data_IF_880991786795
#
_entry.id   IF_880991786795
#
_cell.length_a   1.000
_cell.length_b   1.000
_cell.length_c   1.000
_cell.angle_alpha   90.00
_cell.angle_beta   90.00
_cell.angle_gamma   90.00
#
_symmetry.space_group_name_H-M   'P 1'
#
loop_
_entity.id
_entity.type
_entity.pdbx_description
1 polymer ?
#
# COMPACT_ATOMS: atom_id res chain seq x y z
N UNK A 1 -4.54 11.48 -6.01
CA UNK A 1 -3.61 11.74 -4.66
C UNK A 1 -4.53 12.89 -4.33
N UNK A 2 -5.56 13.58 -3.68
CA UNK A 2 -6.66 14.52 -3.82
C UNK A 2 -7.34 15.03 -1.91
N UNK A 3 -6.98 14.52 -0.99
CA UNK A 3 -7.42 13.92 0.27
C UNK A 3 -6.63 14.77 1.15
N UNK A 4 -5.20 14.88 0.97
CA UNK A 4 -4.78 16.12 2.12
C UNK A 4 -4.95 16.96 1.65
N UNK A 5 -4.69 17.91 0.41
CA UNK A 5 -4.42 18.39 -0.38
C UNK A 5 -5.45 19.20 -0.28
N UNK A 6 -6.92 19.39 -0.55
CA UNK A 6 -8.49 19.81 -0.17
C UNK A 6 -8.26 19.92 1.26
N UNK A 7 -7.61 19.50 2.29
CA UNK A 7 -8.59 19.74 3.76
C UNK A 7 -6.63 20.82 4.02
N UNK A 8 -6.15 20.87 3.28
CA UNK A 8 -4.89 22.18 3.72
C UNK A 8 -4.07 21.99 4.43
N UNK A 9 -3.95 20.69 4.84
CA UNK A 9 -2.60 19.79 4.89
C UNK A 9 -1.56 19.47 3.93
N UNK A 10 -1.46 19.88 3.22
CA UNK A 10 -0.16 19.87 1.92
C UNK A 10 0.86 19.55 2.90
N UNK A 11 1.74 18.35 2.69
CA UNK A 11 3.19 18.67 3.53
C UNK A 11 4.46 19.29 3.07
N UNK A 12 3.98 19.49 1.39
CA UNK A 12 4.62 20.42 0.62
C UNK A 12 4.78 22.18 1.29
N UNK A 13 3.63 22.41 1.48
CA UNK A 13 3.42 23.86 2.19
C UNK A 13 3.58 23.81 3.82
N UNK A 14 3.44 22.48 4.38
CA UNK A 14 2.85 22.94 6.05
C UNK A 14 4.32 22.26 6.59
N UNK A 15 5.16 21.38 5.32
CA UNK A 15 6.83 20.80 6.40
C UNK A 15 6.22 19.44 7.21
N UNK A 16 5.34 19.41 7.77
CA UNK A 16 4.72 18.41 8.29
C UNK A 16 4.35 16.54 7.44
N UNK A 17 4.41 15.76 7.76
CA UNK A 17 3.94 14.30 7.19
C UNK A 17 2.57 14.86 7.48
N UNK A 18 1.77 14.14 6.45
CA UNK A 18 0.12 14.17 6.57
C UNK A 18 -0.20 12.46 6.43
N UNK A 19 -1.15 11.97 7.09
CA UNK A 19 -1.47 10.62 7.48
C UNK A 19 -3.24 10.97 7.09
N UNK A 20 -3.60 9.94 6.06
CA UNK A 20 -5.26 9.71 6.09
C UNK A 20 -5.07 8.16 5.53
N UNK A 21 -6.64 7.78 5.84
CA UNK A 21 -6.87 6.16 5.64
C UNK A 21 -7.61 6.40 4.21
N UNK A 22 -7.48 5.09 3.87
CA UNK A 22 -7.86 4.93 2.18
C UNK A 22 -8.47 3.57 1.98
N UNK A 23 -10.36 3.73 1.94
CA UNK A 23 -11.07 2.35 1.56
C UNK A 23 -10.94 1.82 0.22
N UNK A 24 -10.73 0.86 0.19
CA UNK A 24 -10.88 0.35 -1.12
C UNK A 24 -10.55 -1.37 -1.72
N UNK A 25 -11.31 -1.74 -2.29
CA UNK A 25 -12.01 -3.12 -2.79
C UNK A 25 -10.70 -3.98 -2.21
N UNK A 26 -10.71 -4.41 -1.04
CA UNK A 26 -10.03 -5.47 -0.68
C UNK A 26 -9.50 -5.07 1.08
N UNK A 27 -9.67 -3.81 1.42
CA UNK A 27 -9.54 -3.41 2.79
C UNK A 27 -9.20 -2.37 2.94
N UNK A 28 -8.18 -1.52 4.02
CA UNK A 28 -7.97 -0.07 4.28
C UNK A 28 -6.68 -0.13 4.25
N UNK A 29 -6.16 1.54 3.56
CA UNK A 29 -4.58 1.65 3.84
C UNK A 29 -4.64 2.56 4.49
N UNK A 30 -3.37 2.91 5.51
CA UNK A 30 -2.90 4.28 5.59
C UNK A 30 -1.98 4.78 5.09
N UNK A 31 -2.38 5.71 4.25
CA UNK A 31 -1.00 6.52 3.79
C UNK A 31 -0.67 7.91 4.04
N UNK A 32 0.76 7.87 4.28
CA UNK A 32 1.34 8.82 4.82
C UNK A 32 2.34 9.67 3.40
N UNK A 33 1.88 10.70 3.27
CA UNK A 33 2.70 11.84 2.58
C UNK A 33 3.53 12.66 3.13
N UNK A 34 5.01 13.03 2.82
CA UNK A 34 5.97 13.69 3.31
C UNK A 34 6.10 14.49 2.00
N UNK A 35 6.99 16.21 2.81
CA UNK A 35 7.28 17.00 2.62
C UNK A 35 7.92 16.87 1.28
N UNK A 36 8.78 15.77 1.34
CA UNK A 36 9.77 15.40 0.47
C UNK A 36 8.78 15.09 -0.93
N UNK A 37 7.57 14.92 -0.76
CA UNK A 37 6.58 13.62 -1.79
C UNK A 37 7.40 12.59 -2.01
N UNK A 38 7.66 11.68 -0.89
CA UNK A 38 7.73 10.05 -0.74
C UNK A 38 5.77 10.38 -0.05
N UNK A 39 5.58 8.91 -0.39
CA UNK A 39 4.44 8.28 -0.24
C UNK A 39 4.50 6.74 0.34
N UNK A 40 4.48 6.84 1.78
CA UNK A 40 3.88 5.78 2.35
C UNK A 40 2.79 5.08 2.32
N UNK A 41 2.80 3.92 2.19
CA UNK A 41 1.57 3.11 2.05
C UNK A 41 1.47 1.79 2.32
N UNK A 42 0.82 1.63 3.83
CA UNK A 42 1.05 0.81 4.75
C UNK A 42 -1.08 0.31 5.05
N UNK A 43 -0.80 -1.43 4.75
CA UNK A 43 -1.70 -2.34 4.66
C UNK A 43 -1.71 -3.60 5.26
N UNK A 44 -2.82 -4.48 5.08
CA UNK A 44 -2.84 -5.74 5.84
C UNK A 44 -1.85 -6.69 4.75
N UNK A 45 -1.23 -7.61 5.53
CA UNK A 45 -0.54 -8.59 4.48
C UNK A 45 -0.56 -10.16 5.11
N UNK A 46 -1.21 -10.99 4.52
CA UNK A 46 -2.34 -12.15 5.23
C UNK A 46 -1.83 -13.27 4.46
N UNK A 47 -1.08 -14.42 4.79
CA UNK A 47 -0.82 -16.04 4.41
C UNK A 47 -2.17 -16.55 4.65
N UNK A 48 -2.45 -17.12 3.16
CA UNK A 48 -3.82 -17.63 3.79
C UNK A 48 -3.25 -19.05 3.67
N UNK A 49 -2.27 -19.75 2.97
CA UNK A 49 -1.90 -21.29 3.06
C UNK A 49 -0.27 -21.22 2.61
N UNK A 50 0.02 -22.34 3.05
CA UNK A 50 1.69 -22.29 2.99
C UNK A 50 1.42 -24.07 2.50
N UNK A 51 2.44 -24.45 1.91
CA UNK A 51 2.93 -25.86 1.30
C UNK A 51 4.13 -26.00 0.54
N UNK A 52 3.94 -27.24 -0.38
CA UNK A 52 5.32 -27.51 -1.39
C UNK A 52 4.93 -28.08 -2.65
N UNK A 53 5.64 -27.66 -3.56
CA UNK A 53 5.04 -27.48 -4.84
C UNK A 53 5.65 -28.93 -5.46
N UNK A 54 5.30 -29.95 -5.83
CA UNK A 54 5.93 -30.79 -6.42
C UNK A 54 6.56 -30.72 -7.69
N UNK A 55 8.05 -30.77 -7.93
CA UNK A 55 9.01 -30.20 -9.15
C UNK A 55 8.41 -30.56 -10.34
N UNK A 56 8.40 -31.74 -10.50
CA UNK A 56 7.95 -32.38 -11.54
C UNK A 56 6.54 -31.70 -12.07
N UNK A 57 5.73 -31.60 -11.30
CA UNK A 57 4.41 -30.66 -11.67
C UNK A 57 4.81 -29.92 -12.04
N UNK A 58 5.73 -29.09 -11.35
CA UNK A 58 5.40 -27.08 -12.19
C UNK A 58 6.25 -27.30 -13.22
N UNK A 59 7.27 -28.04 -13.36
CA UNK A 59 7.89 -28.10 -14.96
C UNK A 59 6.93 -28.24 -15.98
N UNK A 60 5.69 -29.43 -15.51
CA UNK A 60 4.89 -29.80 -16.30
C UNK A 60 4.21 -28.52 -17.05
N UNK A 61 3.53 -27.04 -16.22
CA UNK A 61 3.00 -26.64 -16.17
C UNK A 61 3.45 -25.49 -17.09
N UNK A 62 5.33 -25.17 -17.03
CA UNK A 62 5.79 -23.97 -17.15
C UNK A 62 6.16 -23.79 -18.45
N UNK A 63 5.97 -24.63 -19.04
CA UNK A 63 6.33 -25.13 -20.64
C UNK A 63 5.59 -25.16 -21.39
#
# INVERSE_FOLDING_TARGET
VAAARRDGADPAVTGAPATYTVDVPGGTLVITERPDGEIEMTGAAVIVAEGEIAADWLESVAG
#
